data_IF_487728044667
#
_entry.id   IF_487728044667
#
_cell.length_a   1.000
_cell.length_b   1.000
_cell.length_c   1.000
_cell.angle_alpha   90.00
_cell.angle_beta   90.00
_cell.angle_gamma   90.00
#
_symmetry.space_group_name_H-M   'P 1'
#
loop_
_entity.id
_entity.type
_entity.pdbx_description
1 polymer ?
#
# COMPACT_ATOMS: atom_id res chain seq x y z
N UNK A 1 5.35 -8.20 -3.01
CA UNK A 1 4.26 -7.51 -4.29
C UNK A 1 3.25 -8.46 -4.69
N UNK A 2 2.94 -8.26 -5.90
CA UNK A 2 1.81 -9.16 -6.15
C UNK A 2 2.50 -9.91 -7.61
N UNK A 3 3.44 -10.67 -7.36
CA UNK A 3 3.55 -11.13 -8.32
C UNK A 3 2.99 -11.95 -9.56
N UNK A 4 2.27 -12.50 -8.85
CA UNK A 4 0.76 -13.11 -9.99
C UNK A 4 0.42 -12.21 -11.18
N UNK A 5 -0.05 -11.02 -10.91
CA UNK A 5 -0.32 -10.39 -11.52
C UNK A 5 0.72 -9.18 -12.45
N UNK A 6 2.35 -9.24 -11.91
CA UNK A 6 2.95 -7.94 -12.34
C UNK A 6 2.91 -6.94 -11.43
N UNK A 7 2.37 -7.31 -10.40
CA UNK A 7 2.43 -5.43 -9.14
C UNK A 7 4.10 -5.45 -8.61
N UNK A 8 5.02 -6.41 -9.34
CA UNK A 8 6.06 -6.36 -9.00
C UNK A 8 7.45 -5.92 -9.70
N UNK A 9 6.68 -5.36 -10.80
CA UNK A 9 7.44 -4.30 -11.46
C UNK A 9 7.21 -3.00 -11.50
N UNK A 10 8.25 -2.13 -12.01
CA UNK A 10 8.26 -0.83 -12.37
C UNK A 10 7.29 -0.31 -13.93
N UNK A 11 5.99 -0.56 -13.79
CA UNK A 11 5.36 -0.71 -15.22
C UNK A 11 5.24 0.77 -16.23
N UNK A 12 5.21 2.44 -15.16
CA UNK A 12 5.05 3.49 -15.94
C UNK A 12 6.07 4.46 -14.80
N UNK A 13 6.53 5.31 -15.55
CA UNK A 13 7.67 6.50 -14.44
C UNK A 13 9.17 6.55 -15.19
N UNK A 14 9.65 7.70 -15.03
CA UNK A 14 10.67 7.96 -15.98
C UNK A 14 12.14 7.00 -15.09
N UNK A 15 12.90 6.69 -16.41
CA UNK A 15 14.07 5.66 -16.28
C UNK A 15 15.17 5.92 -15.57
N UNK A 16 15.05 7.14 -14.58
CA UNK A 16 16.26 7.33 -13.70
C UNK A 16 16.66 6.16 -12.43
N UNK A 17 17.61 6.13 -12.50
CA UNK A 17 18.23 5.36 -11.50
C UNK A 17 17.33 5.62 -10.03
N UNK A 18 17.42 6.76 -9.83
CA UNK A 18 17.04 7.09 -8.11
C UNK A 18 15.17 6.42 -8.33
N UNK A 19 15.05 7.06 -8.95
CA UNK A 19 13.38 6.55 -8.63
C UNK A 19 13.26 5.20 -9.02
N UNK A 20 13.33 4.23 -9.44
CA UNK A 20 13.57 2.81 -9.92
C UNK A 20 14.31 2.55 -8.40
N UNK A 21 15.43 2.58 -7.78
CA UNK A 21 15.96 2.34 -6.41
C UNK A 21 15.12 3.04 -5.50
N UNK A 22 14.20 4.20 -5.38
CA UNK A 22 13.25 4.56 -4.12
C UNK A 22 11.94 3.18 -4.47
N UNK A 23 11.24 3.01 -5.55
CA UNK A 23 10.93 2.00 -5.70
C UNK A 23 10.57 0.08 -5.57
N UNK A 24 12.29 -0.10 -5.49
CA UNK A 24 12.50 -1.23 -5.37
C UNK A 24 12.67 -1.04 -3.72
N UNK A 25 13.02 -0.02 -3.37
CA UNK A 25 12.91 0.20 -1.73
C UNK A 25 11.56 0.22 -0.90
N UNK A 26 10.48 0.31 -2.06
CA UNK A 26 9.30 0.29 -1.53
C UNK A 26 8.85 -0.91 -2.00
N UNK A 27 9.41 -1.59 -2.78
CA UNK A 27 8.98 -3.37 -2.76
C UNK A 27 9.56 -4.14 -1.83
N UNK A 28 9.93 -3.97 -1.49
CA UNK A 28 11.31 -4.44 -0.20
C UNK A 28 10.64 -4.30 0.86
N UNK A 29 9.77 -3.29 1.20
CA UNK A 29 9.31 -2.80 2.51
C UNK A 29 7.96 -3.44 2.71
N UNK A 30 7.19 -3.57 1.64
CA UNK A 30 6.24 -4.14 1.50
C UNK A 30 6.26 -5.72 0.77
N UNK A 31 6.73 -6.98 0.78
CA UNK A 31 7.04 -7.65 0.13
C UNK A 31 5.99 -8.35 -0.25
N UNK A 32 4.80 -8.04 -0.33
CA UNK A 32 3.48 -8.95 -0.67
C UNK A 32 2.78 -8.16 -1.52
N UNK A 33 1.36 -8.19 -1.87
CA UNK A 33 0.03 -7.23 -2.24
C UNK A 33 -0.12 -6.43 -1.32
N UNK A 34 0.19 -4.74 -1.54
CA UNK A 34 -0.67 -4.01 -0.70
C UNK A 34 -1.82 -3.61 -0.52
N UNK A 35 -2.43 -4.68 -0.12
CA UNK A 35 -3.57 -4.94 0.01
C UNK A 35 -3.79 -5.19 2.01
N UNK A 36 -5.35 -4.77 2.00
CA UNK A 36 -5.57 -4.31 3.41
C UNK A 36 -6.95 -4.65 3.81
N UNK A 37 -7.35 -5.88 4.47
CA UNK A 37 -9.15 -5.33 4.92
C UNK A 37 -9.25 -4.81 6.28
N UNK A 38 -9.68 -3.41 6.19
CA UNK A 38 -9.45 -2.81 7.07
C UNK A 38 -10.43 -2.45 8.02
N UNK A 39 -11.67 -2.91 7.37
CA UNK A 39 -13.15 -2.94 7.92
C UNK A 39 -14.17 -4.47 7.74
N UNK A 40 -14.51 -4.95 8.58
CA UNK A 40 -15.37 -5.85 8.92
C UNK A 40 -16.83 -5.60 9.17
N UNK A 41 -18.10 -5.16 8.54
CA UNK A 41 -19.00 -5.32 8.90
C UNK A 41 -19.98 -6.89 8.68
N UNK A 42 -20.78 -7.13 9.22
CA UNK A 42 -21.51 -8.40 9.66
C UNK A 42 -23.10 -8.53 10.60
N UNK A 43 -24.04 -8.87 10.11
CA UNK A 43 -25.13 -9.09 11.37
C UNK A 43 -24.69 -10.23 11.84
N UNK A 44 -24.86 -9.77 13.55
CA UNK A 44 -24.20 -11.09 14.61
C UNK A 44 -25.19 -12.34 13.74
N UNK A 45 -24.89 -13.59 13.41
CA UNK A 45 -25.90 -14.56 12.74
C UNK A 45 -27.33 -15.28 14.13
N UNK A 46 -26.37 -15.15 15.37
CA UNK A 46 -27.77 -14.91 16.00
C UNK A 46 -28.41 -14.16 16.72
N UNK A 47 -28.24 -12.82 17.39
CA UNK A 47 -28.67 -11.50 18.01
C UNK A 47 -29.31 -10.58 16.68
N UNK A 48 -28.92 -11.07 15.43
CA UNK A 48 -28.92 -9.67 14.10
C UNK A 48 -28.67 -8.22 14.34
N UNK A 49 -28.00 -8.36 15.54
CA UNK A 49 -27.45 -6.87 15.65
C UNK A 49 -26.43 -6.57 14.85
N UNK A 50 -26.07 -5.57 14.46
CA UNK A 50 -25.10 -5.08 13.33
C UNK A 50 -23.80 -4.87 14.36
N UNK A 51 -22.99 -5.62 13.75
CA UNK A 51 -21.55 -5.73 14.17
C UNK A 51 -20.85 -4.62 13.39
N UNK A 52 -19.42 -4.41 14.10
CA UNK A 52 -18.54 -3.70 13.10
C UNK A 52 -17.00 -4.09 13.73
N UNK A 53 -15.93 -4.23 12.78
CA UNK A 53 -14.59 -4.72 13.68
C UNK A 53 -13.79 -3.74 12.22
N UNK A 54 -12.49 -3.22 12.96
CA UNK A 54 -11.60 -2.49 12.71
C UNK A 54 -9.91 -2.93 12.76
N UNK A 55 -9.34 -2.98 12.00
CA UNK A 55 -7.87 -3.29 12.06
C UNK A 55 -6.85 -2.54 11.58
N UNK A 56 -5.90 -1.96 12.46
CA UNK A 56 -4.94 -1.11 11.96
C UNK A 56 -4.19 -1.53 11.10
N UNK A 57 -3.75 -0.35 9.97
CA UNK A 57 -2.82 -0.55 8.60
C UNK A 57 -1.60 -0.92 9.53
N UNK A 58 -1.17 -2.35 8.81
CA UNK A 58 0.10 -3.07 9.38
C UNK A 58 1.36 -2.15 8.45
N UNK A 59 2.38 -2.55 9.47
CA UNK A 59 3.69 -1.61 9.51
C UNK A 59 4.32 -1.43 8.39
N UNK A 60 4.21 -2.54 7.45
CA UNK A 60 4.72 -2.36 6.13
C UNK A 60 4.24 -1.52 5.31
N UNK A 61 2.58 -1.87 5.17
CA UNK A 61 2.12 -0.35 4.49
C UNK A 61 2.17 1.19 4.65
N UNK A 62 2.53 1.25 6.50
CA UNK A 62 2.54 2.44 6.86
C UNK A 62 3.82 2.71 6.49
N UNK A 63 4.73 2.50 6.49
CA UNK A 63 6.65 2.67 5.72
C UNK A 63 6.32 2.62 4.51
N UNK A 64 5.57 2.51 3.53
CA UNK A 64 5.61 2.16 2.45
C UNK A 64 4.75 3.59 2.26
N UNK A 65 3.52 3.71 2.66
CA UNK A 65 2.71 5.49 2.53
C UNK A 65 3.95 6.58 3.02
N UNK A 66 4.58 6.46 4.38
CA UNK A 66 5.23 7.41 4.55
C UNK A 66 6.41 7.89 3.51
N UNK A 67 6.82 6.64 2.77
CA UNK A 67 8.07 6.88 2.11
C UNK A 67 7.36 7.43 0.53
N UNK A 68 6.14 7.38 0.03
CA UNK A 68 5.56 8.43 -0.65
C UNK A 68 5.15 9.37 -0.61
N UNK A 69 5.07 9.64 0.38
CA UNK A 69 4.48 11.13 0.83
C UNK A 69 5.47 11.80 1.32
N UNK A 70 6.71 11.64 1.78
CA UNK A 70 7.75 12.12 1.45
C UNK A 70 8.64 12.62 0.21
N UNK A 71 8.18 11.24 -0.63
CA UNK A 71 8.95 11.67 -2.25
C UNK A 71 8.05 12.35 -2.66
N UNK A 72 6.59 12.76 -3.05
CA UNK A 72 5.76 13.59 -3.54
C UNK A 72 5.85 14.95 -2.91
N UNK A 73 5.66 14.93 -1.52
CA UNK A 73 6.41 16.56 -0.70
C UNK A 73 7.44 17.34 -1.34
N UNK A 74 9.16 16.01 -1.88
CA UNK A 74 9.85 16.69 -2.21
C UNK A 74 9.97 17.11 -3.30
N UNK A 75 8.94 16.47 -4.30
CA UNK A 75 8.98 16.21 -5.54
C UNK A 75 7.76 16.03 -6.54
N UNK A 76 6.72 17.79 -5.83
CA UNK A 76 5.45 17.82 -6.43
C UNK A 76 5.42 17.95 -7.63
N UNK A 77 4.22 17.35 -8.02
CA UNK A 77 4.04 17.20 -9.96
C UNK A 77 3.25 18.18 -10.17
N UNK A 78 4.31 19.05 -11.33
CA UNK A 78 4.14 20.04 -12.29
C UNK A 78 2.35 20.67 -12.71
N UNK A 79 1.86 21.49 -11.91
CA UNK A 79 0.52 21.76 -11.96
C UNK A 79 -0.38 21.73 -13.58
#
# INVERSE_FOLDING_TARGET
>A
NDAAYGGDRVLKGTTFTKYRQFVENCFAACPRQALHARTLGIDHPRTRERLQFESPLPDDMNKVLERWRNYVSANPPEA
#
